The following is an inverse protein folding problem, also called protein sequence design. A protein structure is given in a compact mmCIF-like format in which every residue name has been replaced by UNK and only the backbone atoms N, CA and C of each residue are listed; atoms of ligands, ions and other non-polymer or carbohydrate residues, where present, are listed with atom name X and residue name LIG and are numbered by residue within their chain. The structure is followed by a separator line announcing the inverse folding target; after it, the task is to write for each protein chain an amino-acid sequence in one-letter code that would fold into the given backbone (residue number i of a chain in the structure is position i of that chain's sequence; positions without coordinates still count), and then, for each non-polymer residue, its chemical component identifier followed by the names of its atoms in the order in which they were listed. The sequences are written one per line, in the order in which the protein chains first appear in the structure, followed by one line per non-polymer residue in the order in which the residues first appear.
data_IF_281537737552
#
_entry.id   IF_281537737552
#
_cell.length_a   1.000
_cell.length_b   1.000
_cell.length_c   1.000
_cell.angle_alpha   90.00
_cell.angle_beta   90.00
_cell.angle_gamma   90.00
#
_symmetry.space_group_name_H-M   'P 1'
#
loop_
_entity.id
_entity.type
_entity.pdbx_description
1 polymer ?
#
# COMPACT_ATOMS: atom_id res chain seq x y z
N UNK A 1 10.24 -8.25 -19.93
CA UNK A 1 8.77 -8.98 -20.17
C UNK A 1 8.59 -8.25 -21.57
N UNK A 2 8.84 -8.33 -22.60
CA UNK A 2 8.13 -7.62 -23.73
C UNK A 2 6.83 -6.92 -23.69
N UNK A 3 6.49 -6.11 -24.23
CA UNK A 3 5.61 -5.63 -24.60
C UNK A 3 4.29 -6.40 -25.57
N UNK A 4 3.11 -6.92 -24.87
CA UNK A 4 1.98 -7.52 -25.75
C UNK A 4 1.09 -6.71 -26.33
N UNK A 5 0.91 -7.45 -27.79
CA UNK A 5 0.16 -6.23 -27.99
C UNK A 5 -1.51 -6.86 -27.42
N UNK A 6 -2.32 -6.17 -27.74
CA UNK A 6 -3.57 -5.94 -26.68
C UNK A 6 -4.67 -5.74 -27.17
N UNK A 7 -5.46 -6.52 -27.55
CA UNK A 7 -7.01 -6.29 -28.52
C UNK A 7 -7.60 -5.15 -27.95
N UNK A 8 -8.44 -4.11 -28.55
CA UNK A 8 -9.26 -3.45 -27.98
C UNK A 8 -10.88 -3.68 -27.76
N UNK A 9 -11.08 -3.46 -26.45
CA UNK A 9 -12.16 -3.98 -26.24
C UNK A 9 -13.44 -3.38 -26.93
N UNK A 10 -14.48 -3.86 -27.69
CA UNK A 10 -15.64 -3.82 -28.00
C UNK A 10 -16.39 -2.88 -27.52
N UNK A 11 -16.53 -2.27 -26.97
CA UNK A 11 -17.97 -1.12 -26.66
C UNK A 11 -19.04 -0.88 -27.44
N UNK A 12 -20.49 -1.67 -26.80
CA UNK A 12 -21.08 -1.56 -27.23
C UNK A 12 -22.47 -1.05 -26.45
N UNK A 13 -22.72 -0.20 -26.85
CA UNK A 13 -24.19 1.01 -25.96
C UNK A 13 -23.56 1.82 -25.07
N UNK A 14 -24.66 2.38 -24.45
CA UNK A 14 -23.93 3.88 -23.81
C UNK A 14 -23.66 3.62 -22.43
N UNK A 15 -24.20 2.00 -21.56
CA UNK A 15 -23.41 2.05 -20.10
C UNK A 15 -22.11 1.31 -20.42
N UNK A 16 -21.67 0.22 -21.19
CA UNK A 16 -20.49 0.26 -21.72
C UNK A 16 -19.39 1.30 -21.89
N UNK A 17 -19.82 2.57 -22.75
CA UNK A 17 -19.67 4.07 -23.08
C UNK A 17 -19.12 4.32 -21.57
N UNK A 18 -19.88 4.85 -20.82
CA UNK A 18 -19.94 5.67 -19.89
C UNK A 18 -18.92 4.75 -18.59
N UNK A 19 -18.75 3.39 -18.42
CA UNK A 19 -18.17 2.43 -17.71
C UNK A 19 -16.51 2.40 -18.43
N UNK A 20 -16.44 2.61 -19.51
CA UNK A 20 -15.27 3.18 -20.49
C UNK A 20 -14.36 4.16 -20.45
N UNK A 21 -15.15 5.23 -20.12
CA UNK A 21 -14.75 6.59 -19.66
C UNK A 21 -14.54 6.42 -18.01
N UNK A 22 -15.34 6.10 -17.37
CA UNK A 22 -14.90 6.06 -15.89
C UNK A 22 -13.76 5.40 -15.33
N UNK A 23 -13.53 4.05 -16.42
CA UNK A 23 -12.58 3.55 -15.94
C UNK A 23 -10.76 4.30 -17.01
N UNK A 24 -10.94 5.22 -17.37
CA UNK A 24 -9.71 6.12 -18.18
C UNK A 24 -9.64 7.73 -17.01
N UNK A 25 -10.52 7.82 -16.55
CA UNK A 25 -10.51 8.37 -15.23
C UNK A 25 -9.76 7.82 -14.24
N UNK A 26 -10.20 7.16 -13.58
CA UNK A 26 -9.62 6.30 -12.63
C UNK A 26 -8.03 5.97 -12.87
N UNK A 27 -8.02 5.30 -14.38
CA UNK A 27 -6.14 5.21 -14.59
C UNK A 27 -5.48 6.33 -14.82
N UNK A 28 -5.90 7.63 -15.20
CA UNK A 28 -5.53 9.09 -14.75
C UNK A 28 -5.11 8.98 -13.65
N UNK A 29 -6.11 9.19 -13.14
CA UNK A 29 -6.10 9.74 -11.04
C UNK A 29 -5.10 8.24 -10.70
N UNK A 30 -5.01 7.29 -10.66
CA UNK A 30 -3.61 6.58 -10.32
C UNK A 30 -2.13 6.50 -10.97
N UNK A 31 -2.57 6.77 -12.04
CA UNK A 31 -0.89 7.46 -13.16
C UNK A 31 -1.01 8.98 -11.67
N UNK A 32 -1.56 9.76 -12.15
CA UNK A 32 -1.21 10.50 -11.33
C UNK A 32 -0.26 10.78 -9.34
N UNK A 33 -1.11 10.07 -9.17
CA UNK A 33 -1.19 9.46 -7.26
C UNK A 33 -0.12 9.07 -7.44
N UNK A 34 0.72 7.78 -8.21
CA UNK A 34 1.90 7.12 -8.67
C UNK A 34 3.24 8.16 -8.37
N UNK A 35 2.77 9.30 -9.51
CA UNK A 35 3.73 10.11 -9.86
C UNK A 35 4.56 10.60 -8.62
N UNK A 36 2.92 11.45 -7.57
CA UNK A 36 2.84 12.14 -6.50
C UNK A 36 4.01 10.97 -5.41
N UNK A 37 3.63 9.86 -5.29
CA UNK A 37 3.65 8.81 -4.42
C UNK A 37 5.17 8.45 -4.47
N UNK A 38 5.66 8.64 -5.99
CA UNK A 38 7.28 8.26 -5.88
C UNK A 38 8.26 9.24 -5.20
N UNK A 39 8.01 10.18 -3.86
CA UNK A 39 8.78 10.57 -2.64
C UNK A 39 8.63 9.82 -1.63
N UNK A 40 7.00 9.46 -1.41
CA UNK A 40 7.02 9.10 -0.25
C UNK A 40 6.88 7.47 -0.47
N UNK A 41 7.60 6.86 -1.55
CA UNK A 41 7.48 5.12 -1.01
C UNK A 41 8.42 4.69 0.25
N UNK A 42 8.03 3.45 0.07
CA UNK A 42 8.95 3.03 1.74
C UNK A 42 10.26 2.35 1.26
N UNK A 43 11.55 2.98 1.87
CA UNK A 43 12.96 3.54 1.39
C UNK A 43 13.01 4.06 0.16
N UNK A 44 12.54 4.95 -0.56
CA UNK A 44 12.52 6.43 -0.65
C UNK A 44 13.31 7.54 0.39
N UNK A 45 14.56 8.26 -0.16
CA UNK A 45 15.10 9.15 0.63
C UNK A 45 13.65 10.17 1.26
N UNK A 46 13.55 10.52 2.36
CA UNK A 46 12.45 11.68 2.83
C UNK A 46 13.30 12.96 2.28
N UNK A 47 12.50 14.19 1.69
CA UNK A 47 12.99 15.47 1.26
C UNK A 47 13.17 15.97 2.47
N UNK A 48 13.69 17.43 2.61
CA UNK A 48 14.33 18.08 3.70
C UNK A 48 12.72 18.22 4.56
N UNK A 49 11.58 18.51 4.44
CA UNK A 49 10.11 18.40 4.94
C UNK A 49 10.23 17.15 5.77
N UNK A 50 10.08 16.40 4.89
CA UNK A 50 9.86 15.10 5.48
C UNK A 50 10.90 14.41 6.37
N UNK A 51 12.02 14.74 6.58
CA UNK A 51 13.39 14.48 8.14
C UNK A 51 12.96 15.46 8.73
N UNK A 52 12.38 17.06 8.44
CA UNK A 52 12.20 17.61 9.94
C UNK A 52 10.60 17.21 10.62
N UNK A 53 9.75 16.84 9.59
CA UNK A 53 8.59 16.35 10.62
C UNK A 53 8.81 14.76 10.82
N UNK A 54 9.28 14.16 10.47
CA UNK A 54 9.89 12.87 11.00
C UNK A 54 10.64 13.09 12.01
N UNK A 55 11.42 14.22 12.42
CA UNK A 55 12.39 14.39 13.43
C UNK A 55 11.38 15.00 15.13
N UNK A 56 10.57 16.02 14.10
CA UNK A 56 9.49 16.43 15.15
C UNK A 56 8.46 15.36 15.83
N UNK A 57 8.34 14.27 14.94
CA UNK A 57 7.46 13.05 15.43
C UNK A 57 7.86 12.08 16.40
N UNK A 58 9.37 12.44 16.39
CA UNK A 58 10.13 11.50 16.91
C UNK A 58 9.75 12.51 18.43
N UNK A 59 10.46 13.68 18.55
CA UNK A 59 11.18 14.52 19.70
C UNK A 59 9.40 14.25 20.84
N UNK A 60 8.39 14.28 20.40
CA UNK A 60 7.14 14.51 20.67
C UNK A 60 6.94 12.78 21.26
N UNK A 61 7.48 11.92 20.18
CA UNK A 61 7.03 10.77 21.15
C UNK A 61 7.80 9.79 22.03
N UNK A 62 9.68 9.80 21.76
CA UNK A 62 10.48 9.63 22.64
C UNK A 62 10.16 9.83 24.19
N UNK A 63 9.79 10.77 24.38
CA UNK A 63 9.72 10.70 26.26
C UNK A 63 8.58 9.83 26.43
N UNK A 64 7.53 9.63 25.89
CA UNK A 64 6.44 8.62 26.32
C UNK A 64 6.66 7.33 25.49
N UNK A 65 7.61 7.23 24.93
CA UNK A 65 8.56 5.89 25.01
C UNK A 65 9.38 5.27 25.99
N UNK A 66 10.09 5.93 26.81
CA UNK A 66 11.07 5.88 27.30
C UNK A 66 10.66 5.52 28.86
N UNK A 67 9.44 6.90 29.07
CA UNK A 67 8.68 6.28 30.14
C UNK A 67 6.89 6.27 30.20
N UNK A 68 6.48 5.20 30.10
CA UNK A 68 5.29 4.85 29.32
C UNK A 68 4.23 5.43 30.22
N UNK A 69 4.62 5.66 31.39
CA UNK A 69 3.88 6.47 32.82
C UNK A 69 2.84 7.72 32.27
N UNK A 70 3.80 8.79 31.26
CA UNK A 70 3.42 10.13 30.97
C UNK A 70 2.43 9.86 29.70
N UNK A 71 2.62 8.86 29.04
CA UNK A 71 0.54 8.27 28.29
C UNK A 71 -0.01 8.58 29.05
N UNK A 72 -1.28 9.01 28.11
CA UNK A 72 -2.70 8.94 28.87
C UNK A 72 -3.13 7.47 28.61
N UNK A 73 -4.05 7.52 29.54
CA UNK A 73 -4.34 5.80 30.23
C UNK A 73 -5.34 5.23 29.41
N UNK A 74 -5.44 5.56 28.21
CA UNK A 74 -6.09 5.20 26.83
C UNK A 74 -4.91 4.69 25.38
N UNK A 75 -3.81 5.65 26.02
CA UNK A 75 -3.09 5.14 24.69
C UNK A 75 -2.51 4.02 24.46
N UNK A 76 -2.80 3.26 23.41
CA UNK A 76 -1.72 2.17 23.05
C UNK A 76 -0.52 2.55 22.01
N UNK A 77 0.32 1.85 22.49
CA UNK A 77 1.29 2.54 21.66
C UNK A 77 1.66 1.20 20.45
N UNK A 78 2.01 1.67 19.25
CA UNK A 78 2.19 0.79 18.32
C UNK A 78 3.16 -0.41 17.87
N UNK A 79 3.85 -0.83 18.73
CA UNK A 79 4.53 -2.14 18.91
C UNK A 79 3.95 -2.85 20.23
N UNK A 80 2.98 -1.90 20.70
CA UNK A 80 2.55 -3.07 21.60
C UNK A 80 0.74 -3.94 20.20
N UNK A 81 0.68 -3.67 19.57
CA UNK A 81 -0.32 -3.34 18.33
C UNK A 81 0.31 -4.39 16.86
N UNK A 82 1.22 -4.36 17.32
CA UNK A 82 2.07 -5.12 15.90
C UNK A 82 1.79 -6.36 16.03
N UNK A 83 1.34 -6.93 14.56
CA UNK A 83 1.46 -8.39 14.06
C UNK A 83 2.32 -8.24 12.94
N UNK A 84 2.95 -9.55 13.22
CA UNK A 84 3.68 -10.04 12.18
C UNK A 84 3.67 -11.50 11.18
N UNK A 85 3.58 -11.75 10.11
CA UNK A 85 3.75 -13.39 10.07
C UNK A 85 4.56 -13.55 8.62
N UNK A 86 4.92 -14.59 8.14
CA UNK A 86 5.81 -15.20 7.16
C UNK A 86 4.69 -16.20 6.62
N UNK A 87 5.12 -16.19 5.37
CA UNK A 87 4.34 -17.70 4.45
C UNK A 87 5.13 -18.22 3.34
N UNK A 88 5.53 -19.25 2.99
CA UNK A 88 6.02 -19.83 2.45
C UNK A 88 5.48 -19.98 0.97
N UNK A 89 5.78 -19.26 0.02
CA UNK A 89 4.69 -19.34 -0.83
C UNK A 89 4.93 -20.14 -2.14
N UNK A 90 3.68 -21.33 -2.16
CA UNK A 90 3.54 -22.72 -2.57
C UNK A 90 3.90 -22.10 -4.16
N UNK A 91 3.67 -23.39 -4.83
CA UNK A 91 4.24 -23.33 -6.58
C UNK A 91 2.29 -23.13 -6.79
N UNK A 92 1.57 -23.70 -6.07
CA UNK A 92 -0.16 -23.26 -6.35
C UNK A 92 -0.47 -21.96 -6.03
N UNK A 93 0.19 -21.11 -5.42
CA UNK A 93 0.38 -20.07 -4.91
C UNK A 93 0.88 -18.62 -6.34
N UNK A 94 1.26 -19.52 -7.19
CA UNK A 94 1.69 -18.55 -8.40
C UNK A 94 1.53 -18.92 -9.63
N UNK A 95 1.70 -17.80 -10.63
CA UNK A 95 1.06 -18.18 -12.01
C UNK A 95 2.36 -19.20 -12.68
N UNK A 96 2.37 -19.04 -13.87
CA UNK A 96 2.83 -20.18 -14.94
C UNK A 96 4.33 -19.40 -15.01
N UNK A 97 4.27 -18.16 -15.09
CA UNK A 97 5.49 -17.12 -15.01
C UNK A 97 6.42 -16.96 -13.31
N UNK A 98 5.44 -17.83 -12.70
CA UNK A 98 6.47 -18.01 -10.88
C UNK A 98 6.16 -16.59 -10.25
N UNK A 99 5.01 -15.79 -10.44
CA UNK A 99 4.58 -14.71 -9.82
C UNK A 99 3.76 -14.87 -8.93
N UNK A 100 3.97 -14.45 -7.84
CA UNK A 100 2.59 -14.40 -6.25
C UNK A 100 1.27 -13.81 -7.39
N UNK A 101 0.64 -14.53 -7.12
CA UNK A 101 -0.49 -13.45 -7.22
C UNK A 101 -1.35 -12.55 -6.18
N UNK A 102 -1.77 -11.40 -7.16
CA UNK A 102 -1.88 -10.37 -5.88
C UNK A 102 -3.15 -11.01 -4.88
N UNK A 103 -4.06 -11.52 -5.13
CA UNK A 103 -5.23 -12.08 -4.42
C UNK A 103 -5.38 -12.21 -3.51
N UNK A 104 -3.87 -13.56 -3.79
CA UNK A 104 -3.41 -14.41 -2.32
C UNK A 104 -2.31 -13.35 -1.23
N UNK A 105 -1.86 -12.38 -1.48
CA UNK A 105 -1.40 -11.40 -0.98
C UNK A 105 -2.31 -10.30 -0.20
N UNK A 106 -3.30 -9.73 -1.15
CA UNK A 106 -4.09 -9.11 -0.19
C UNK A 106 -5.31 -9.95 0.92
N UNK A 107 -5.37 -11.42 0.65
CA UNK A 107 -5.99 -11.84 1.30
C UNK A 107 -5.00 -12.40 2.87
N UNK A 108 -3.91 -12.72 2.72
CA UNK A 108 -2.70 -12.58 3.96
C UNK A 108 -2.67 -11.55 4.61
N UNK A 109 -2.49 -10.18 4.03
CA UNK A 109 -2.68 -8.41 4.60
C UNK A 109 -4.03 -8.59 5.52
N UNK A 110 -4.90 -9.04 4.87
CA UNK A 110 -6.50 -8.97 5.59
C UNK A 110 -6.41 -9.62 6.70
N UNK A 111 -6.21 -10.79 6.68
CA UNK A 111 -5.94 -12.37 7.78
C UNK A 111 -5.39 -11.55 8.76
N UNK A 112 -3.99 -11.23 8.74
CA UNK A 112 -3.42 -10.65 9.50
C UNK A 112 -3.55 -9.30 10.04
N UNK A 113 -4.50 -8.40 9.65
CA UNK A 113 -4.33 -7.06 10.05
C UNK A 113 -5.53 -7.25 11.06
N UNK A 114 -6.46 -8.92 10.97
CA UNK A 114 -7.59 -8.91 11.64
C UNK A 114 -7.82 -9.71 12.82
N UNK A 115 -6.51 -10.07 12.83
CA UNK A 115 -5.86 -10.81 13.94
C UNK A 115 -5.80 -10.95 15.18
#
# INVERSE_FOLDING_TARGET
GRAAQINPLEINGAEQTALFKLGEQRDAARKQARQQAKSSAVGSSLDDQGIKTAHALLEQSAPLLSMPSLAHKGDIFMQNTRLQNTFLTMPQQRNTAGRIFGGFLMRRAYELARS
#
